data_IF_123497315933
#
_entry.id   IF_123497315933
#
_cell.length_a   1.000
_cell.length_b   1.000
_cell.length_c   1.000
_cell.angle_alpha   90.00
_cell.angle_beta   90.00
_cell.angle_gamma   90.00
#
_symmetry.space_group_name_H-M   'P 1'
#
loop_
_entity.id
_entity.type
_entity.pdbx_description
1 polymer ?
#
# COMPACT_ATOMS: atom_id res chain seq x y z
N UNK A 1 14.29 5.94 0.14
CA UNK A 1 13.61 4.52 1.29
C UNK A 1 13.19 5.10 2.26
N UNK A 2 12.31 4.96 2.76
CA UNK A 2 12.09 5.57 4.24
C UNK A 2 12.39 4.55 5.33
N UNK A 3 13.45 4.38 5.92
CA UNK A 3 13.94 3.64 7.02
C UNK A 3 13.04 3.87 8.32
N UNK A 4 12.91 4.85 8.54
CA UNK A 4 11.71 4.92 10.10
C UNK A 4 10.71 4.45 9.80
N UNK A 5 9.89 4.62 8.78
CA UNK A 5 8.72 4.34 8.20
C UNK A 5 8.96 2.43 8.11
N UNK A 6 9.91 1.74 8.01
CA UNK A 6 9.82 0.59 7.92
C UNK A 6 9.66 0.10 9.93
N UNK A 7 10.48 0.66 10.12
CA UNK A 7 11.21 0.17 11.87
C UNK A 7 9.75 0.90 12.45
N UNK A 8 8.98 1.87 12.32
CA UNK A 8 7.82 2.41 12.76
C UNK A 8 6.99 1.37 13.20
N UNK A 9 6.79 0.41 11.95
CA UNK A 9 5.55 -0.50 11.54
C UNK A 9 5.84 -2.00 11.95
N UNK A 10 7.40 -2.69 11.67
CA UNK A 10 7.79 -4.15 11.63
C UNK A 10 8.68 -3.75 13.14
N UNK A 11 9.31 -3.01 13.72
CA UNK A 11 10.03 -2.81 15.21
C UNK A 11 9.66 -2.10 16.41
N UNK A 12 7.88 -1.56 15.95
CA UNK A 12 7.35 -0.34 16.99
C UNK A 12 7.38 -0.48 18.31
N UNK A 13 7.63 -1.79 18.97
CA UNK A 13 7.42 -2.66 20.25
C UNK A 13 9.26 -2.73 20.75
N UNK A 14 10.15 -2.27 19.64
CA UNK A 14 11.60 -2.23 19.86
C UNK A 14 12.08 -1.04 20.35
N UNK A 15 13.17 -0.62 21.02
CA UNK A 15 14.40 0.36 21.34
C UNK A 15 14.87 1.08 20.25
N UNK A 16 14.67 1.64 19.69
CA UNK A 16 15.85 2.60 18.33
C UNK A 16 15.55 3.57 18.14
N UNK A 17 16.45 4.59 17.45
CA UNK A 17 16.19 5.37 16.82
C UNK A 17 16.82 6.04 15.61
N UNK A 18 16.42 6.73 14.59
CA UNK A 18 16.68 6.69 13.23
C UNK A 18 16.55 8.15 12.53
N UNK A 19 17.49 8.55 12.03
CA UNK A 19 17.45 9.91 10.56
C UNK A 19 16.70 9.28 9.37
N UNK A 20 17.43 9.36 8.63
CA UNK A 20 16.25 9.00 7.24
C UNK A 20 17.17 7.85 6.71
N UNK A 21 18.33 7.68 6.91
CA UNK A 21 19.27 6.51 6.10
C UNK A 21 19.46 5.08 7.36
N UNK A 22 19.31 4.38 6.27
CA UNK A 22 20.44 2.85 7.52
C UNK A 22 21.53 3.56 8.36
N UNK A 23 22.16 3.96 8.02
CA UNK A 23 23.54 4.20 8.95
C UNK A 23 23.17 5.11 10.18
N UNK A 24 21.82 5.66 9.64
CA UNK A 24 21.64 6.65 11.02
C UNK A 24 20.91 6.18 12.22
N UNK A 25 20.91 4.67 12.04
CA UNK A 25 19.92 3.69 12.80
C UNK A 25 20.59 3.70 14.23
N UNK A 26 20.05 3.70 14.99
CA UNK A 26 20.71 4.07 16.98
C UNK A 26 19.97 2.91 17.21
N UNK A 27 20.50 1.40 17.28
CA UNK A 27 19.43 0.43 17.79
C UNK A 27 19.68 0.26 19.30
N UNK A 28 19.15 0.56 20.38
CA UNK A 28 19.00 -0.23 21.97
C UNK A 28 18.29 -1.44 22.03
N UNK A 29 17.98 -2.11 21.59
CA UNK A 29 16.97 -3.44 22.14
C UNK A 29 17.56 -4.49 22.09
N UNK A 30 17.64 -5.26 22.59
CA UNK A 30 18.23 -6.05 23.67
C UNK A 30 17.84 -7.49 23.09
N UNK A 31 16.99 -7.43 22.95
CA UNK A 31 15.68 -8.82 22.95
C UNK A 31 16.10 -9.15 21.53
N UNK A 32 16.40 -8.61 20.46
CA UNK A 32 16.89 -9.10 19.10
C UNK A 32 18.04 -7.93 18.52
N UNK A 33 18.70 -8.90 17.37
CA UNK A 33 19.69 -7.92 16.70
C UNK A 33 19.38 -6.94 15.71
N UNK A 34 19.51 -5.62 15.75
CA UNK A 34 19.71 -4.77 14.07
C UNK A 34 19.56 -5.51 13.34
N UNK A 35 18.19 -5.48 12.35
CA UNK A 35 17.61 -5.81 11.16
C UNK A 35 19.37 -5.29 10.41
N UNK A 36 19.75 -6.43 9.31
CA UNK A 36 20.40 -5.40 8.35
C UNK A 36 19.96 -4.99 7.21
N UNK A 37 20.79 -3.85 6.12
CA UNK A 37 19.97 -3.30 5.54
C UNK A 37 19.34 -4.15 4.24
N UNK A 38 19.67 -5.39 4.14
CA UNK A 38 18.56 -6.21 3.19
C UNK A 38 17.38 -6.21 3.42
N UNK A 39 17.43 -6.29 4.79
CA UNK A 39 15.80 -6.97 5.28
C UNK A 39 14.93 -5.64 5.68
N UNK A 40 15.93 -4.37 6.01
CA UNK A 40 14.74 -3.29 5.91
C UNK A 40 14.94 -2.62 4.36
N UNK A 41 14.83 -3.42 3.07
CA UNK A 41 14.86 -3.08 1.90
C UNK A 41 13.33 -3.80 1.74
N UNK A 42 13.29 -5.16 1.98
CA UNK A 42 12.59 -6.02 1.86
C UNK A 42 11.02 -5.69 2.89
N UNK A 43 11.40 -5.34 3.69
CA UNK A 43 10.16 -4.97 4.90
C UNK A 43 9.63 -3.60 4.00
N UNK A 44 10.34 -2.44 3.62
CA UNK A 44 10.05 -1.54 2.47
C UNK A 44 9.37 -2.10 1.72
N UNK A 45 9.64 -2.47 0.46
CA UNK A 45 8.79 -3.41 -0.35
C UNK A 45 7.28 -3.39 -0.17
N UNK A 46 7.41 -4.69 1.23
CA UNK A 46 6.24 -5.20 1.69
C UNK A 46 5.43 -3.80 1.57
N UNK A 47 5.87 -2.81 2.63
CA UNK A 47 5.17 -1.63 2.72
C UNK A 47 4.51 -0.67 2.01
N UNK A 48 5.52 -1.11 1.05
CA UNK A 48 4.47 -0.23 -0.44
C UNK A 48 3.21 -1.56 -0.86
N UNK A 49 3.87 -2.33 -1.31
CA UNK A 49 2.48 -3.04 -1.43
C UNK A 49 1.17 -2.92 -0.35
N UNK A 50 1.61 -2.79 0.66
CA UNK A 50 0.40 -3.02 1.38
C UNK A 50 0.02 -1.93 1.42
N UNK A 51 0.28 -0.27 1.50
CA UNK A 51 0.00 1.02 1.05
C UNK A 51 -1.01 0.88 -0.32
N UNK A 52 -0.32 0.53 -1.19
CA UNK A 52 -1.34 0.27 -2.61
C UNK A 52 -2.61 -0.89 -2.25
N UNK A 53 -2.77 -1.82 -1.01
CA UNK A 53 -3.82 -2.73 -0.71
C UNK A 53 -4.77 -1.78 -0.30
N UNK A 54 -4.19 -1.00 0.81
CA UNK A 54 -5.35 -0.39 1.66
C UNK A 54 -5.77 0.91 0.75
N UNK A 55 -5.47 1.46 -0.09
CA UNK A 55 -5.67 2.66 -1.21
C UNK A 55 -6.83 1.66 -2.28
N UNK A 56 -6.03 0.97 -2.79
CA UNK A 56 -7.39 0.06 -3.49
C UNK A 56 -8.57 -0.35 -2.92
N UNK A 57 -8.27 -1.04 -1.51
CA UNK A 57 -9.47 -0.97 -0.91
C UNK A 57 -10.50 0.02 -0.32
N UNK A 58 -9.65 1.24 -0.14
CA UNK A 58 -10.35 1.96 0.15
C UNK A 58 -11.49 2.90 -1.18
N UNK A 59 -10.73 2.72 -2.37
CA UNK A 59 -11.36 3.16 -3.62
C UNK A 59 -12.83 2.28 -4.10
N UNK A 60 -11.98 0.57 -3.49
CA UNK A 60 -13.66 -0.18 -3.94
C UNK A 60 -14.39 0.11 -2.66
N UNK A 61 -14.56 0.32 -1.57
CA UNK A 61 -15.18 0.60 -0.74
C UNK A 61 -16.32 2.01 -1.41
N UNK A 62 -15.30 2.67 -1.75
CA UNK A 62 -16.03 4.15 -2.38
C UNK A 62 -16.58 4.38 -3.06
N UNK A 63 -16.79 3.39 -4.32
CA UNK A 63 -17.33 2.76 -5.31
C UNK A 63 -18.08 1.84 -5.13
N UNK A 64 -18.29 1.47 -3.95
CA UNK A 64 -19.82 0.30 -3.70
C UNK A 64 -21.23 0.77 -4.03
N UNK A 65 -21.33 1.88 -3.83
CA UNK A 65 -22.14 2.36 -3.77
C UNK A 65 -23.17 2.62 -5.45
N UNK A 66 -22.04 2.51 -6.37
CA UNK A 66 -22.37 2.68 -7.88
C UNK A 66 -22.40 1.36 -8.62
N UNK A 67 -22.24 0.25 -7.19
CA UNK A 67 -22.70 -1.17 -7.65
C UNK A 67 -24.30 -1.48 -7.45
N UNK A 68 -24.56 -0.35 -6.49
CA UNK A 68 -26.03 -1.13 -6.12
C UNK A 68 -27.24 -1.04 -6.94
N UNK A 69 -28.27 -2.06 -7.03
CA UNK A 69 -29.52 -1.99 -8.10
C UNK A 69 -29.89 -0.59 -8.59
N UNK A 70 -30.03 0.08 -6.85
CA UNK A 70 -30.77 1.54 -7.25
C UNK A 70 -29.90 2.49 -8.03
N UNK A 71 -28.71 2.71 -7.99
CA UNK A 71 -27.79 4.22 -8.34
C UNK A 71 -28.56 4.15 -9.94
N UNK A 72 -28.72 5.26 -10.29
CA UNK A 72 -29.05 5.55 -11.37
C UNK A 72 -27.66 5.98 -12.14
N UNK A 73 -27.94 4.96 -13.07
CA UNK A 73 -26.76 5.10 -13.73
C UNK A 73 -26.87 5.34 -15.02
N UNK A 74 -26.37 6.44 -16.59
CA UNK A 74 -26.42 6.18 -17.51
C UNK A 74 -26.44 5.23 -18.43
N UNK A 75 -26.73 5.35 -19.59
CA UNK A 75 -26.59 4.03 -20.13
C UNK A 75 -24.70 3.17 -20.77
N UNK A 76 -24.20 2.47 -20.22
CA UNK A 76 -23.44 2.33 -20.03
C UNK A 76 -21.81 2.59 -18.54
N UNK A 77 -22.57 3.57 -18.30
CA UNK A 77 -22.25 4.24 -17.37
C UNK A 77 -21.65 2.70 -16.07
N UNK A 78 -22.63 1.91 -15.80
CA UNK A 78 -22.28 0.62 -15.09
C UNK A 78 -21.41 0.15 -15.14
N UNK A 79 -21.22 -0.53 -16.60
CA UNK A 79 -19.89 -1.09 -17.19
C UNK A 79 -18.62 -0.41 -16.90
N UNK A 80 -18.83 0.99 -17.14
CA UNK A 80 -17.52 1.98 -17.21
C UNK A 80 -16.91 1.35 -15.27
N UNK A 81 -17.38 1.50 -14.17
CA UNK A 81 -17.38 1.02 -13.06
C UNK A 81 -17.45 -0.44 -12.80
N UNK A 82 -17.85 -0.84 -13.50
CA UNK A 82 -17.17 -2.43 -13.35
C UNK A 82 -16.31 -2.85 -13.86
N UNK A 83 -15.73 -2.45 -14.95
CA UNK A 83 -14.60 -2.26 -15.48
C UNK A 83 -13.41 -2.11 -14.81
N UNK A 84 -13.53 -0.81 -14.22
CA UNK A 84 -12.93 -0.11 -12.79
C UNK A 84 -12.29 -0.72 -11.80
N UNK A 85 -13.35 -1.32 -11.18
CA UNK A 85 -13.43 -2.42 -10.08
C UNK A 85 -12.71 -3.44 -9.87
N UNK A 86 -12.58 -4.09 -11.72
CA UNK A 86 -11.82 -5.30 -11.83
C UNK A 86 -10.78 -5.17 -11.46
N UNK A 87 -10.23 -4.01 -12.35
CA UNK A 87 -8.53 -3.52 -12.56
C UNK A 87 -8.39 -3.15 -10.96
N UNK A 88 -9.18 -2.78 -10.65
CA UNK A 88 -8.54 -2.52 -8.51
C UNK A 88 -8.36 -3.96 -8.01
N UNK A 89 -9.22 -4.37 -8.24
CA UNK A 89 -9.14 -6.29 -7.38
C UNK A 89 -8.03 -6.95 -7.99
N UNK A 90 -7.58 -6.66 -9.45
CA UNK A 90 -6.73 -7.06 -10.22
C UNK A 90 -5.17 -6.71 -9.66
N UNK A 91 -5.34 -5.34 -9.30
CA UNK A 91 -4.06 -4.71 -9.31
C UNK A 91 -2.87 -5.47 -8.54
N UNK A 92 -3.02 -6.53 -6.84
CA UNK A 92 -1.85 -6.89 -6.61
C UNK A 92 -0.73 -7.71 -7.12
N UNK A 93 -1.89 -8.51 -8.58
CA UNK A 93 -1.43 -9.20 -9.13
C UNK A 93 -0.15 -8.76 -10.13
N UNK A 94 -0.31 -6.99 -10.60
CA UNK A 94 0.42 -6.93 -11.34
C UNK A 94 1.33 -5.24 -11.13
N UNK A 95 1.24 -5.60 -10.07
CA UNK A 95 1.79 -4.12 -9.30
C UNK A 95 3.40 -4.48 -8.85
N UNK A 96 3.91 -3.14 -9.55
CA UNK A 96 5.40 -3.31 -9.36
C UNK A 96 5.48 -1.22 -8.81
N UNK A 97 6.35 -1.59 -7.81
CA UNK A 97 6.57 -0.52 -6.59
C UNK A 97 7.21 0.62 -7.08
N UNK A 98 6.71 1.92 -7.25
CA UNK A 98 7.62 2.73 -7.75
C UNK A 98 7.24 3.14 -9.18
N UNK A 99 6.44 1.87 -10.29
CA UNK A 99 6.13 2.11 -11.62
C UNK A 99 4.55 1.94 -11.73
N UNK A 100 4.01 1.05 -11.19
CA UNK A 100 2.61 1.17 -11.25
C UNK A 100 1.66 2.14 -10.81
N UNK A 101 0.44 2.33 -11.50
CA UNK A 101 -0.31 3.28 -10.89
C UNK A 101 -1.81 2.51 -10.64
N UNK A 102 -2.38 3.70 -10.31
CA UNK A 102 -4.00 2.98 -10.10
C UNK A 102 -5.04 3.09 -11.53
N UNK A 103 -5.85 2.33 -11.61
CA UNK A 103 -6.86 3.08 -12.84
C UNK A 103 -7.66 3.97 -12.99
N UNK A 104 -7.70 4.39 -14.10
CA UNK A 104 -8.69 5.80 -13.57
C UNK A 104 -9.98 5.80 -13.24
N UNK A 105 -10.22 6.36 -12.49
CA UNK A 105 -11.66 6.60 -11.88
C UNK A 105 -12.93 6.71 -13.11
N UNK A 106 -13.86 6.04 -13.34
CA UNK A 106 -14.79 6.85 -14.16
C UNK A 106 -15.54 7.83 -14.32
N UNK A 107 -15.70 9.17 -15.19
CA UNK A 107 -16.76 10.27 -14.91
C UNK A 107 -17.91 10.18 -14.68
#
# INVERSE_FOLDING_TARGET
MSVASVLSIYYKDNEWACGDNYDTIKWYDKTIEKPIQEKISELYELFLINEMREKRNKLLFESDCKMTIDFPHKEGERELWTQYRIKLRNLPEIWVNNISSFPEKPQ
#
